data_IF_487042705049
#
_entry.id   IF_487042705049
#
_cell.length_a   1.000
_cell.length_b   1.000
_cell.length_c   1.000
_cell.angle_alpha   90.00
_cell.angle_beta   90.00
_cell.angle_gamma   90.00
#
_symmetry.space_group_name_H-M   'P 1'
#
loop_
_entity.id
_entity.type
_entity.pdbx_description
1 polymer ?
#
# COMPACT_ATOMS: atom_id res chain seq x y z
N UNK A 1 -20.49 -13.00 10.58
CA UNK A 1 -19.97 -13.60 11.91
C UNK A 1 -19.28 -13.98 12.23
N UNK A 2 -18.70 -14.30 13.78
CA UNK A 2 -17.44 -14.39 14.28
C UNK A 2 -17.22 -15.66 14.55
N UNK A 3 -15.94 -16.05 14.16
CA UNK A 3 -15.28 -17.69 14.73
C UNK A 3 -14.48 -17.17 15.30
N UNK A 4 -13.81 -18.88 16.09
CA UNK A 4 -12.27 -19.23 16.83
C UNK A 4 -12.68 -20.44 16.84
N UNK A 5 -11.02 -20.88 16.13
CA UNK A 5 -10.63 -21.68 16.07
C UNK A 5 -9.08 -22.04 16.54
N UNK A 6 -8.88 -22.86 17.38
CA UNK A 6 -7.45 -22.88 18.01
C UNK A 6 -6.98 -21.17 18.59
N UNK A 7 -7.62 -20.39 18.77
CA UNK A 7 -7.95 -19.43 19.91
C UNK A 7 -7.38 -18.03 18.25
N UNK A 8 -7.77 -18.74 16.96
CA UNK A 8 -7.74 -17.60 16.42
C UNK A 8 -8.85 -16.95 15.88
N UNK A 9 -9.40 -15.72 15.91
CA UNK A 9 -10.51 -15.38 15.97
C UNK A 9 -10.45 -14.75 14.21
N UNK A 10 -11.39 -15.04 13.48
CA UNK A 10 -12.07 -14.44 12.23
C UNK A 10 -13.12 -13.70 12.26
N UNK A 11 -13.62 -12.63 11.32
CA UNK A 11 -14.61 -12.22 11.83
C UNK A 11 -15.42 -11.68 9.69
N UNK A 12 -16.16 -12.71 9.03
CA UNK A 12 -16.94 -12.86 8.26
C UNK A 12 -17.74 -11.72 7.43
N UNK A 13 -17.68 -11.19 6.45
CA UNK A 13 -18.29 -9.88 6.14
C UNK A 13 -19.54 -10.69 5.89
N UNK A 14 -20.08 -11.40 5.11
CA UNK A 14 -21.32 -12.08 4.28
C UNK A 14 -20.95 -13.28 4.39
N UNK A 15 -21.52 -14.07 4.96
CA UNK A 15 -22.61 -15.54 4.73
C UNK A 15 -23.60 -15.79 5.04
N UNK A 16 -23.83 -16.58 3.69
CA UNK A 16 -24.98 -16.54 3.17
C UNK A 16 -25.44 -18.38 3.15
N UNK A 17 -26.71 -18.67 3.66
CA UNK A 17 -27.12 -20.28 3.95
C UNK A 17 -28.02 -20.01 2.11
N UNK A 18 -27.13 -21.10 1.45
CA UNK A 18 -27.60 -21.76 0.03
C UNK A 18 -28.59 -23.34 0.16
N UNK A 19 -28.75 -23.70 -0.44
CA UNK A 19 -29.62 -24.88 -1.11
C UNK A 19 -28.64 -25.91 -0.75
N UNK A 20 -27.19 -25.80 -1.09
CA UNK A 20 -26.00 -26.80 -0.51
C UNK A 20 -24.72 -26.08 0.10
N UNK A 21 -24.31 -26.02 1.40
CA UNK A 21 -23.55 -25.39 2.33
C UNK A 21 -23.62 -24.42 2.36
N UNK A 22 -23.01 -23.62 2.57
CA UNK A 22 -23.05 -22.19 2.90
C UNK A 22 -22.27 -21.42 1.68
N UNK A 23 -21.81 -19.90 1.43
CA UNK A 23 -21.47 -19.17 0.66
C UNK A 23 -21.01 -18.30 1.46
N UNK A 24 -19.22 -17.97 1.26
CA UNK A 24 -18.84 -17.03 2.28
C UNK A 24 -18.80 -15.65 0.96
N UNK A 25 -19.10 -14.64 1.39
CA UNK A 25 -18.37 -13.18 0.44
C UNK A 25 -17.58 -12.10 1.09
N UNK A 26 -16.16 -12.26 0.77
CA UNK A 26 -15.48 -11.27 1.54
C UNK A 26 -15.41 -9.38 0.78
N UNK A 27 -15.87 -8.79 1.75
CA UNK A 27 -15.72 -7.31 0.57
C UNK A 27 -14.44 -6.66 0.74
N UNK A 28 -14.42 -6.18 -0.12
CA UNK A 28 -12.78 -5.18 -0.46
C UNK A 28 -13.29 -4.12 -1.39
N UNK A 29 -13.04 -2.49 -0.90
CA UNK A 29 -12.92 -1.31 -1.28
C UNK A 29 -12.23 -1.39 -2.63
N UNK A 30 -11.58 -2.20 -3.33
CA UNK A 30 -10.78 -1.86 -4.34
C UNK A 30 -11.45 -2.55 -5.55
N UNK A 31 -10.87 -1.91 -6.55
CA UNK A 31 -11.78 -2.29 -8.07
C UNK A 31 -11.05 -3.72 -8.48
N UNK A 32 -10.23 -4.51 -7.75
CA UNK A 32 -10.08 -6.16 -8.43
C UNK A 32 -9.32 -6.31 -7.57
N UNK A 33 -9.22 -7.85 -7.86
CA UNK A 33 -9.12 -9.08 -7.24
C UNK A 33 -7.67 -8.42 -7.17
N UNK A 34 -6.69 -8.80 -5.73
CA UNK A 34 -4.97 -8.91 -5.31
C UNK A 34 -4.54 -9.97 -5.16
N UNK A 35 -3.50 -10.22 -4.72
CA UNK A 35 -3.11 -11.54 -5.10
C UNK A 35 -3.15 -11.50 -3.09
N UNK A 36 -2.55 -10.40 -2.10
CA UNK A 36 -2.91 -10.41 -1.07
C UNK A 36 -4.38 -10.91 -0.51
N UNK A 37 -5.55 -10.99 -1.38
CA UNK A 37 -6.73 -10.80 -0.79
C UNK A 37 -7.02 -12.44 -0.82
N UNK A 38 -6.08 -13.11 -1.42
CA UNK A 38 -6.47 -14.77 -1.51
C UNK A 38 -5.65 -15.72 -0.03
N UNK A 39 -4.77 -15.05 0.62
CA UNK A 39 -4.28 -15.40 2.13
C UNK A 39 -5.35 -15.12 2.96
N UNK A 40 -5.30 -13.47 2.84
CA UNK A 40 -6.62 -13.40 4.32
C UNK A 40 -8.05 -13.87 4.26
N UNK A 41 -8.90 -14.49 3.21
CA UNK A 41 -9.68 -15.45 2.68
C UNK A 41 -9.59 -16.47 3.04
N UNK A 42 -8.67 -17.28 2.68
CA UNK A 42 -8.24 -18.69 3.03
C UNK A 42 -7.90 -18.59 4.34
N UNK A 43 -7.20 -17.80 5.00
CA UNK A 43 -7.56 -18.06 7.00
C UNK A 43 -9.24 -17.82 7.64
N UNK A 44 -10.02 -16.99 7.13
CA UNK A 44 -11.62 -17.06 7.04
C UNK A 44 -11.63 -18.38 6.77
N UNK A 45 -12.40 -19.32 5.49
CA UNK A 45 -12.40 -19.67 5.22
C UNK A 45 -11.74 -21.17 5.98
N UNK A 46 -10.71 -21.47 6.32
CA UNK A 46 -9.82 -22.44 7.51
C UNK A 46 -10.75 -22.32 8.54
N UNK A 47 -10.69 -20.76 8.98
CA UNK A 47 -11.18 -21.23 10.93
C UNK A 47 -13.00 -21.34 10.55
N UNK A 48 -13.93 -21.38 9.78
CA UNK A 48 -14.88 -21.25 9.02
C UNK A 48 -15.71 -22.57 9.30
N UNK A 49 -14.46 -23.15 7.80
CA UNK A 49 -15.19 -24.88 8.21
C UNK A 49 -14.50 -25.79 9.25
N UNK A 50 -13.59 -25.35 10.39
CA UNK A 50 -12.83 -25.71 10.97
C UNK A 50 -13.89 -25.38 12.46
N UNK A 51 -14.60 -24.48 12.21
CA UNK A 51 -15.80 -24.86 13.24
C UNK A 51 -17.18 -26.09 12.87
N UNK A 52 -17.22 -26.31 11.65
CA UNK A 52 -18.32 -27.61 11.32
C UNK A 52 -18.99 -26.41 9.99
N UNK A 53 -19.22 -25.19 9.35
CA UNK A 53 -19.35 -25.03 8.34
C UNK A 53 -19.09 -25.29 7.07
N UNK A 54 -19.69 -26.00 6.51
CA UNK A 54 -20.07 -26.40 4.93
C UNK A 54 -20.06 -25.16 4.51
N UNK A 55 -18.61 -24.56 3.95
CA UNK A 55 -18.36 -23.63 2.90
C UNK A 55 -19.02 -24.63 1.19
N UNK A 56 -19.92 -23.89 0.47
CA UNK A 56 -19.68 -24.33 -0.99
C UNK A 56 -19.56 -23.88 -2.07
N UNK A 57 -19.31 -22.33 -1.30
CA UNK A 57 -18.63 -21.11 -2.42
C UNK A 57 -18.00 -20.07 -1.49
N UNK A 58 -16.85 -19.56 -2.28
CA UNK A 58 -15.79 -18.63 -1.81
C UNK A 58 -15.85 -17.57 -2.48
N UNK A 59 -16.12 -16.27 -2.39
CA UNK A 59 -16.04 -15.18 -3.38
C UNK A 59 -15.53 -14.40 -2.66
N UNK A 60 -14.66 -13.33 -3.93
CA UNK A 60 -14.51 -11.80 -3.20
C UNK A 60 -15.55 -10.80 -4.00
N UNK A 61 -16.25 -10.03 -3.12
CA UNK A 61 -16.40 -8.68 -3.80
C UNK A 61 -16.02 -8.07 -4.07
N UNK A 62 -16.44 -6.42 -5.23
CA UNK A 62 -15.66 -5.93 -4.92
C UNK A 62 -15.99 -4.41 -5.44
N UNK A 63 -15.62 -3.02 -6.21
CA UNK A 63 -16.53 -2.26 -6.19
C UNK A 63 -15.74 -2.22 -8.09
N UNK A 64 -17.00 -1.83 -8.88
CA UNK A 64 -16.60 -2.01 -10.24
C UNK A 64 -16.41 -0.36 -10.65
N UNK A 65 -14.61 -0.61 -11.25
CA UNK A 65 -14.65 0.73 -11.57
C UNK A 65 -15.26 1.25 -12.75
N UNK A 66 -15.71 0.48 -13.67
CA UNK A 66 -16.32 0.64 -15.07
C UNK A 66 -17.76 1.21 -14.82
N UNK A 67 -18.68 1.03 -13.05
CA UNK A 67 -19.78 1.18 -13.16
C UNK A 67 -19.84 3.24 -13.33
N UNK A 68 -21.38 3.51 -14.21
CA UNK A 68 -21.09 4.77 -14.07
C UNK A 68 -22.70 4.92 -13.61
N UNK A 69 -22.90 6.16 -12.66
CA UNK A 69 -23.81 6.81 -11.59
C UNK A 69 -24.92 6.91 -12.79
N UNK A 70 -26.29 6.59 -13.07
CA UNK A 70 -27.76 6.91 -14.04
C UNK A 70 -28.05 7.89 -12.98
N UNK A 71 -27.95 8.23 -11.66
CA UNK A 71 -29.45 8.67 -10.63
C UNK A 71 -30.40 7.31 -9.97
N UNK A 72 -31.03 8.14 -9.53
CA UNK A 72 -32.55 7.34 -8.93
C UNK A 72 -32.32 6.22 -8.27
N UNK A 73 -31.26 6.46 -7.14
CA UNK A 73 -30.87 5.62 -6.38
C UNK A 73 -30.60 4.38 -6.92
N UNK A 74 -30.01 3.67 -8.58
CA UNK A 74 -29.74 2.45 -8.72
C UNK A 74 -28.51 2.37 -8.89
N UNK A 75 -27.92 1.85 -8.03
CA UNK A 75 -26.69 0.81 -7.95
C UNK A 75 -26.65 -0.65 -8.91
N UNK A 76 -27.28 -1.07 -9.78
CA UNK A 76 -26.76 -2.17 -9.86
C UNK A 76 -25.88 -2.41 -11.03
N UNK A 77 -25.26 -3.70 -10.56
CA UNK A 77 -23.45 -3.67 -10.95
C UNK A 77 -22.51 -2.57 -10.56
N UNK A 78 -22.94 -2.45 -9.44
CA UNK A 78 -21.69 -1.42 -8.64
C UNK A 78 -20.28 -2.28 -8.31
N UNK A 79 -21.39 -3.75 -7.57
CA UNK A 79 -20.33 -4.29 -7.62
C UNK A 79 -20.10 -5.94 -8.55
N UNK A 80 -18.60 -6.01 -8.08
CA UNK A 80 -18.62 -7.15 -8.82
C UNK A 80 -17.96 -8.25 -8.37
N UNK A 81 -18.40 -9.59 -8.39
CA UNK A 81 -18.22 -11.09 -7.79
C UNK A 81 -17.01 -11.79 -8.29
N UNK A 82 -15.78 -11.96 -7.62
CA UNK A 82 -15.02 -13.27 -8.17
C UNK A 82 -15.11 -14.20 -7.65
N UNK A 83 -15.30 -15.53 -8.51
CA UNK A 83 -15.78 -16.99 -7.64
C UNK A 83 -13.68 -17.34 -7.51
N UNK A 84 -13.82 -18.09 -6.25
CA UNK A 84 -12.12 -17.61 -5.84
C UNK A 84 -12.29 -18.99 -4.75
N UNK A 85 -13.52 -20.09 -5.07
CA UNK A 85 -13.00 -21.31 -4.10
C UNK A 85 -12.11 -22.15 -4.08
N UNK A 86 -11.58 -22.25 -5.29
CA UNK A 86 -10.41 -23.13 -5.68
C UNK A 86 -9.37 -22.75 -4.97
N UNK A 87 -8.80 -21.24 -5.41
CA UNK A 87 -7.78 -20.78 -5.05
C UNK A 87 -7.39 -20.45 -3.53
N UNK A 88 -8.60 -20.09 -2.67
CA UNK A 88 -8.66 -20.20 -1.42
C UNK A 88 -8.48 -22.03 -0.65
N UNK A 89 -9.04 -22.71 -1.60
CA UNK A 89 -8.80 -24.17 -0.75
C UNK A 89 -7.34 -24.55 -0.84
N UNK A 90 -6.96 -24.51 -2.25
CA UNK A 90 -5.28 -24.48 -2.37
C UNK A 90 -4.56 -23.75 -1.19
N UNK A 91 -5.49 -22.58 -0.47
CA UNK A 91 -4.45 -21.64 0.08
C UNK A 91 -4.22 -22.18 1.45
N UNK A 92 -5.60 -22.43 1.79
CA UNK A 92 -5.91 -22.95 3.20
C UNK A 92 -4.84 -23.90 3.66
N UNK A 93 -3.92 -25.07 2.93
CA UNK A 93 -2.63 -25.93 3.68
C UNK A 93 -2.22 -25.04 4.14
N UNK A 94 -1.50 -23.99 3.81
CA UNK A 94 -0.70 -23.34 4.37
C UNK A 94 -1.45 -22.58 6.22
N UNK A 95 -2.54 -21.98 5.88
CA UNK A 95 -2.78 -21.45 7.35
C UNK A 95 -2.65 -22.20 8.54
N UNK A 96 -2.81 -23.90 8.34
CA UNK A 96 -1.96 -24.31 10.21
C UNK A 96 -0.79 -23.86 10.38
N UNK A 97 0.15 -23.82 9.37
CA UNK A 97 1.49 -23.46 9.45
C UNK A 97 1.60 -21.77 9.53
N UNK A 98 0.94 -21.12 9.11
CA UNK A 98 0.50 -19.72 9.25
C UNK A 98 0.36 -20.10 10.93
N UNK A 99 -0.72 -20.43 11.32
CA UNK A 99 -1.11 -20.22 12.95
C UNK A 99 0.02 -20.54 14.22
N UNK A 100 0.58 -21.65 13.64
CA UNK A 100 1.76 -22.79 14.21
C UNK A 100 2.83 -21.10 14.47
N UNK A 101 3.22 -20.71 13.48
CA UNK A 101 4.39 -19.78 13.33
C UNK A 101 3.89 -18.33 14.53
N UNK A 102 2.79 -18.17 14.14
CA UNK A 102 2.34 -16.28 14.05
C UNK A 102 1.80 -16.86 16.13
N UNK A 103 1.14 -17.84 16.23
CA UNK A 103 0.66 -18.08 17.62
C UNK A 103 1.72 -17.56 19.10
N UNK A 104 3.17 -17.87 19.01
CA UNK A 104 3.72 -17.79 20.10
C UNK A 104 4.05 -16.03 19.99
N UNK A 105 4.53 -15.57 18.57
CA UNK A 105 4.52 -13.92 18.99
C UNK A 105 3.09 -13.63 19.43
N UNK A 106 2.17 -13.57 19.25
CA UNK A 106 1.21 -13.13 19.91
C UNK A 106 1.02 -13.01 21.64
N UNK A 107 2.14 -13.70 21.89
CA UNK A 107 2.30 -13.85 23.42
C UNK A 107 2.73 -12.30 24.14
N UNK A 108 2.02 -11.90 25.16
CA UNK A 108 2.32 -10.81 25.85
C UNK A 108 4.11 -10.81 26.37
N UNK A 109 4.62 -11.69 26.89
CA UNK A 109 5.38 -12.09 27.12
C UNK A 109 6.54 -12.48 25.85
N UNK A 110 6.54 -12.40 24.86
CA UNK A 110 7.11 -12.84 23.74
C UNK A 110 8.14 -11.57 23.62
N UNK A 111 9.79 -12.14 23.33
CA UNK A 111 10.04 -11.19 22.52
C UNK A 111 10.26 -10.68 21.37
N UNK A 112 10.16 -9.39 20.71
CA UNK A 112 10.09 -9.16 19.34
C UNK A 112 10.67 -9.71 18.78
N UNK A 113 10.67 -10.72 17.19
CA UNK A 113 11.35 -11.24 16.63
C UNK A 113 12.35 -10.24 15.57
N UNK A 114 13.64 -11.27 15.44
CA UNK A 114 14.59 -10.81 15.17
C UNK A 114 14.85 -10.58 13.35
N UNK A 115 13.76 -9.94 13.08
CA UNK A 115 13.62 -10.06 11.50
C UNK A 115 14.72 -8.74 10.94
N UNK A 116 15.32 -8.83 10.05
CA UNK A 116 16.28 -8.15 9.23
C UNK A 116 15.08 -7.39 8.04
N UNK A 117 15.60 -5.85 8.20
CA UNK A 117 14.60 -5.36 6.78
C UNK A 117 14.91 -5.71 5.72
N UNK A 118 13.91 -5.50 4.74
CA UNK A 118 13.81 -6.13 3.55
C UNK A 118 12.66 -5.33 2.79
N UNK A 119 12.56 -6.20 1.58
CA UNK A 119 11.35 -5.98 0.18
C UNK A 119 9.83 -6.46 1.20
N UNK A 120 9.77 -7.07 2.43
CA UNK A 120 8.74 -7.40 2.96
C UNK A 120 8.33 -5.94 3.96
N UNK A 121 9.21 -5.48 4.36
CA UNK A 121 8.75 -4.30 5.14
C UNK A 121 8.22 -2.98 4.30
N UNK A 122 7.94 -3.17 2.58
CA UNK A 122 7.24 -2.33 1.83
C UNK A 122 6.34 -2.67 0.84
N UNK A 123 6.06 -4.73 1.00
CA UNK A 123 5.03 -5.31 0.12
C UNK A 123 4.41 -6.06 1.32
N UNK A 124 3.29 -6.10 0.88
CA UNK A 124 2.15 -5.41 0.05
C UNK A 124 1.74 -3.95 0.72
N UNK A 125 2.54 -4.10 1.37
CA UNK A 125 2.41 -2.58 1.99
C UNK A 125 2.84 -1.98 3.02
N UNK A 126 3.54 -0.61 3.45
CA UNK A 126 4.61 -0.26 4.90
C UNK A 126 4.36 -0.86 6.29
N UNK A 127 5.82 -1.46 6.05
CA UNK A 127 5.13 -2.17 7.70
C UNK A 127 4.87 -0.90 8.43
N UNK A 128 3.90 -1.30 9.60
CA UNK A 128 3.61 -0.05 10.41
C UNK A 128 4.66 -0.16 11.99
N UNK A 129 6.01 -0.83 11.39
CA UNK A 129 7.09 -1.16 12.51
C UNK A 129 8.23 -0.62 11.96
N UNK A 130 7.78 0.02 10.94
CA UNK A 130 9.41 0.13 9.77
C UNK A 130 10.18 1.34 10.93
N UNK A 131 9.35 2.52 11.75
CA UNK A 131 10.48 3.13 11.91
C UNK A 131 11.03 2.77 13.37
N UNK A 132 10.21 1.86 14.06
CA UNK A 132 11.05 1.25 15.11
C UNK A 132 12.64 0.35 14.56
N UNK A 133 11.85 -0.49 13.15
CA UNK A 133 13.54 -1.34 12.91
C UNK A 133 14.23 -0.01 12.33
N UNK A 134 13.90 0.92 11.99
CA UNK A 134 15.08 1.98 11.23
C UNK A 134 15.49 2.64 12.83
N UNK A 135 15.07 3.04 13.55
CA UNK A 135 15.41 3.41 15.14
C UNK A 135 16.82 2.50 15.79
N UNK A 136 16.62 1.35 15.48
CA UNK A 136 17.70 0.23 16.18
C UNK A 136 18.62 -0.09 15.17
N UNK A 137 18.10 0.60 14.26
CA UNK A 137 19.63 0.59 12.89
C UNK A 137 20.49 2.13 13.05
N UNK A 138 19.50 3.30 13.46
CA UNK A 138 20.12 4.24 13.27
C UNK A 138 20.77 4.86 14.64
N UNK A 139 22.08 4.12 15.16
CA UNK A 139 23.03 4.46 15.54
C UNK A 139 24.22 5.68 14.63
N UNK A 140 23.57 6.07 13.86
CA UNK A 140 24.46 6.33 12.90
C UNK A 140 23.80 7.57 12.17
N UNK A 141 23.86 8.38 12.39
CA UNK A 141 23.66 9.71 11.45
C UNK A 141 23.93 9.89 10.42
N UNK A 142 23.23 8.84 9.18
CA UNK A 142 23.56 8.23 8.49
C UNK A 142 22.55 9.05 7.31
N UNK A 143 22.27 9.66 6.66
CA UNK A 143 21.62 10.36 5.29
C UNK A 143 21.62 8.83 4.41
N UNK A 144 19.89 8.44 4.18
CA UNK A 144 19.77 7.40 3.44
C UNK A 144 19.79 7.72 1.80
N UNK A 145 20.16 7.17 1.05
CA UNK A 145 20.20 7.08 -0.14
C UNK A 145 18.84 6.78 -1.20
N UNK A 146 17.56 6.36 0.46
CA UNK A 146 16.29 6.70 -0.13
C UNK A 146 15.67 7.40 0.05
N UNK A 147 15.96 8.85 0.23
CA UNK A 147 15.68 10.05 -0.02
C UNK A 147 15.89 10.77 -1.08
N UNK A 148 16.46 9.85 -2.47
CA UNK A 148 16.57 10.47 -3.78
C UNK A 148 15.07 10.43 -4.02
N UNK A 149 14.85 11.58 -5.04
CA UNK A 149 13.68 11.55 -5.91
C UNK A 149 14.06 10.31 -6.68
N UNK A 150 12.66 9.83 -6.95
CA UNK A 150 12.39 8.71 -8.13
C UNK A 150 13.64 7.57 -7.95
N UNK A 151 14.29 7.01 -6.94
CA UNK A 151 15.45 6.52 -6.39
C UNK A 151 14.59 5.11 -6.71
N UNK A 152 13.04 4.82 -6.39
CA UNK A 152 12.75 3.27 -6.39
C UNK A 152 12.91 2.72 -8.22
N UNK A 153 13.03 3.80 -9.29
CA UNK A 153 12.95 3.49 -11.11
C UNK A 153 14.78 3.14 -11.17
N UNK A 154 15.81 3.13 -9.89
CA UNK A 154 16.94 3.18 -10.48
C UNK A 154 17.10 1.72 -10.19
N UNK A 155 17.22 0.69 -10.86
CA UNK A 155 17.33 -1.05 -10.43
C UNK A 155 18.95 -0.82 -10.00
N UNK A 156 19.93 -0.13 -10.94
CA UNK A 156 21.26 -0.45 -10.49
C UNK A 156 21.81 0.16 -9.84
N UNK A 157 21.30 1.59 -9.06
CA UNK A 157 22.14 2.31 -8.45
C UNK A 157 21.33 1.30 -6.60
N UNK A 158 20.47 0.58 -6.58
CA UNK A 158 19.56 -0.17 -5.19
C UNK A 158 20.76 -1.61 -5.32
N UNK A 159 21.07 -2.15 -6.52
CA UNK A 159 21.38 -2.80 -6.62
C UNK A 159 22.73 -3.17 -6.10
N UNK A 160 23.84 -2.53 -6.60
CA UNK A 160 24.75 -1.78 -6.27
C UNK A 160 24.70 -1.75 -4.41
N UNK A 161 24.06 -0.86 -3.98
CA UNK A 161 23.88 -0.14 -2.65
C UNK A 161 23.72 -1.49 -1.58
N UNK A 162 22.86 -2.34 -1.87
CA UNK A 162 22.65 -3.40 -1.53
C UNK A 162 23.52 -4.62 -1.55
N UNK A 163 24.38 -4.45 -2.67
CA UNK A 163 25.39 -5.18 -2.64
C UNK A 163 26.68 -5.11 -1.49
N UNK A 164 26.97 -3.35 -1.49
CA UNK A 164 27.14 -2.89 -0.67
C UNK A 164 27.87 -2.71 0.50
N UNK A 165 26.14 -3.41 1.29
CA UNK A 165 25.45 -3.59 2.84
C UNK A 165 25.48 -2.22 3.50
N UNK A 166 25.12 -1.34 2.60
CA UNK A 166 25.02 0.25 2.84
C UNK A 166 23.63 0.82 2.71
N UNK A 167 23.47 2.04 3.28
CA UNK A 167 22.00 2.82 2.80
C UNK A 167 22.38 4.42 2.58
N UNK A 168 23.93 4.60 3.27
CA UNK A 168 24.58 5.49 3.04
C UNK A 168 24.62 6.32 1.98
N UNK A 169 23.72 7.47 1.95
CA UNK A 169 24.16 8.47 0.83
C UNK A 169 25.21 9.27 0.43
N UNK A 170 26.59 9.56 1.24
CA UNK A 170 27.60 9.66 1.23
C UNK A 170 28.49 8.43 0.41
N UNK A 171 27.81 7.86 0.49
CA UNK A 171 28.69 6.31 -0.34
C UNK A 171 28.17 5.83 -1.52
N UNK A 172 27.05 6.64 -2.18
CA UNK A 172 26.81 6.89 -4.00
C UNK A 172 27.46 7.16 -4.47
N UNK A 173 28.47 6.50 -5.40
CA UNK A 173 29.49 6.67 -6.41
C UNK A 173 28.93 7.77 -7.30
N UNK A 174 29.56 8.59 -7.69
CA UNK A 174 28.90 9.80 -8.76
C UNK A 174 29.17 9.03 -10.01
N UNK A 175 29.71 7.56 -10.45
CA UNK A 175 28.93 7.50 -11.80
C UNK A 175 27.41 7.09 -11.52
N UNK A 176 26.72 6.99 -10.64
CA UNK A 176 25.50 6.60 -10.54
C UNK A 176 24.31 8.26 -10.78
N UNK A 177 24.90 9.23 -11.01
CA UNK A 177 24.70 10.60 -11.01
C UNK A 177 24.80 11.39 -12.62
N UNK A 178 25.16 10.54 -13.31
CA UNK A 178 25.64 11.05 -14.58
C UNK A 178 23.25 11.22 -15.27
N UNK A 179 24.03 11.92 -16.53
CA UNK A 179 22.91 12.61 -17.20
C UNK A 179 21.77 11.43 -17.21
N UNK A 180 20.70 11.48 -16.65
CA UNK A 180 19.59 10.40 -16.49
C UNK A 180 18.48 11.58 -17.39
N UNK A 181 18.05 11.40 -18.77
CA UNK A 181 16.67 11.54 -19.15
C UNK A 181 15.67 12.15 -18.56
N UNK A 182 15.49 11.39 -17.43
CA UNK A 182 14.00 11.28 -16.26
C UNK A 182 14.58 12.57 -15.25
N UNK A 183 15.55 13.26 -15.17
CA UNK A 183 15.82 13.99 -14.35
C UNK A 183 16.99 15.38 -14.99
N UNK A 184 16.23 16.76 -14.05
CA UNK A 184 17.25 17.37 -13.99
C UNK A 184 18.66 17.15 -14.19
N UNK A 185 19.93 17.42 -14.87
CA UNK A 185 21.28 16.81 -15.03
C UNK A 185 21.61 16.88 -13.74
N UNK A 186 22.57 16.15 -12.79
CA UNK A 186 23.29 15.88 -11.44
C UNK A 186 22.07 16.27 -10.15
N UNK A 187 20.93 16.39 -10.41
CA UNK A 187 19.60 16.63 -9.25
C UNK A 187 20.09 15.71 -8.31
N UNK A 188 20.60 14.20 -8.31
CA UNK A 188 20.88 13.67 -7.41
C UNK A 188 22.27 13.50 -6.56
N UNK A 189 22.88 14.56 -7.08
CA UNK A 189 24.64 14.63 -6.97
C UNK A 189 24.52 15.90 -5.70
N UNK A 190 23.42 17.18 -6.41
CA UNK A 190 23.49 18.53 -6.07
C UNK A 190 22.61 17.57 -4.49
N UNK A 191 21.74 17.25 -4.18
CA UNK A 191 21.20 16.38 -3.05
C UNK A 191 22.01 15.87 -2.38
N UNK A 192 23.04 14.96 -2.67
CA UNK A 192 24.13 14.12 -1.98
C UNK A 192 25.03 15.62 -1.13
N UNK A 193 25.40 16.36 -2.03
CA UNK A 193 26.55 17.55 -1.56
C UNK A 193 25.72 18.54 -1.19
N UNK A 194 24.75 18.99 -0.73
CA UNK A 194 23.97 19.44 0.13
C UNK A 194 23.71 18.87 1.52
N UNK A 195 23.32 17.62 1.64
CA UNK A 195 23.38 16.92 2.65
C UNK A 195 25.02 16.61 3.44
N UNK A 196 25.95 16.75 2.34
CA UNK A 196 27.45 16.56 3.01
C UNK A 196 27.74 17.65 3.32
N UNK A 197 27.46 18.68 3.07
CA UNK A 197 27.75 20.48 3.38
C UNK A 197 26.96 20.93 4.11
N UNK A 198 25.54 20.05 4.68
CA UNK A 198 24.84 20.63 6.03
C UNK A 198 24.52 21.73 5.15
N UNK A 199 24.03 21.94 3.70
CA UNK A 199 23.63 23.18 3.39
C UNK A 199 22.67 22.94 2.63
N UNK A 200 21.71 24.14 1.90
CA UNK A 200 20.59 23.88 0.92
C UNK A 200 21.16 24.48 -0.40
N UNK A 201 21.05 23.53 -1.10
CA UNK A 201 20.94 24.22 -2.80
C UNK A 201 19.95 24.61 -3.30
N UNK A 202 19.80 26.00 -3.94
CA UNK A 202 19.12 26.67 -4.66
C UNK A 202 19.58 27.41 -5.78
N UNK A 203 18.40 26.84 -6.91
CA UNK A 203 18.84 27.10 -8.58
C UNK A 203 19.16 28.46 -9.04
N UNK A 204 20.46 29.05 -9.03
CA UNK A 204 20.57 30.55 -9.79
C UNK A 204 19.67 31.23 -10.70
N UNK A 205 18.76 30.33 -11.25
CA UNK A 205 17.52 30.39 -12.53
C UNK A 205 16.29 30.82 -11.34
N UNK A 206 16.57 30.40 -10.30
CA UNK A 206 14.96 30.65 -9.39
C UNK A 206 14.56 32.23 -9.58
N UNK A 207 15.38 33.27 -9.32
CA UNK A 207 15.47 34.61 -10.04
C UNK A 207 14.52 34.84 -11.19
N UNK A 208 14.85 34.07 -12.02
CA UNK A 208 13.79 34.29 -13.36
C UNK A 208 12.53 33.62 -13.23
N UNK A 209 12.41 32.95 -12.41
CA UNK A 209 11.17 32.19 -12.43
C UNK A 209 10.07 33.13 -12.30
N UNK A 210 10.81 33.81 -11.01
CA UNK A 210 9.93 35.10 -10.41
C UNK A 210 10.10 36.31 -11.07
N UNK A 211 10.32 36.55 -12.15
CA UNK A 211 10.32 37.91 -12.83
C UNK A 211 9.06 38.46 -13.35
N UNK A 212 8.32 36.69 -13.69
CA UNK A 212 7.12 37.55 -14.96
C UNK A 212 5.99 37.44 -13.27
N UNK A 213 6.25 37.30 -12.09
CA UNK A 213 5.55 37.24 -11.02
C UNK A 213 5.02 38.97 -10.90
N UNK A 214 3.78 39.28 -10.78
CA UNK A 214 3.68 40.85 -10.09
C UNK A 214 2.83 39.76 -8.60
N UNK A 215 2.17 41.28 -7.85
CA UNK A 215 1.97 41.24 -6.72
C UNK A 215 0.69 41.93 -7.27
N UNK A 216 -0.74 41.14 -6.90
CA UNK A 216 -0.85 40.71 -5.57
C UNK A 216 -0.81 39.35 -6.10
N UNK A 217 -0.58 37.74 -5.22
CA UNK A 217 -0.47 36.63 -5.76
C UNK A 217 -1.94 36.07 -4.90
N UNK A 218 -2.22 35.07 -6.44
CA UNK A 218 -3.44 34.30 -5.88
C UNK A 218 -3.15 32.90 -5.66
N UNK A 219 -3.35 32.41 -4.16
CA UNK A 219 -3.27 30.68 -3.77
C UNK A 219 -4.64 30.46 -4.29
N UNK A 220 -4.43 29.32 -5.14
CA UNK A 220 -5.55 28.63 -5.29
C UNK A 220 -5.34 27.24 -4.88
N UNK A 221 -6.34 26.47 -4.08
CA UNK A 221 -6.28 25.48 -3.37
C UNK A 221 -7.82 24.41 -3.71
N UNK A 222 -7.97 23.40 -3.84
CA UNK A 222 -8.48 22.38 -4.07
C UNK A 222 -8.79 21.36 -3.27
N UNK A 223 -10.00 21.00 -2.37
CA UNK A 223 -10.20 19.73 -1.77
C UNK A 223 -10.97 18.66 -2.68
N UNK A 224 -10.36 17.95 -2.68
CA UNK A 224 -11.29 16.90 -3.40
C UNK A 224 -11.76 15.52 -2.66
N UNK A 225 -12.96 14.86 -3.24
CA UNK A 225 -13.37 13.65 -2.10
C UNK A 225 -13.39 12.23 -3.19
N UNK A 226 -13.10 11.27 -3.40
CA UNK A 226 -12.57 10.08 -3.89
C UNK A 226 -13.89 9.13 -3.65
N UNK A 227 -15.37 9.24 -3.70
CA UNK A 227 -16.24 8.02 -3.16
C UNK A 227 -16.26 7.04 -3.94
N UNK A 228 -16.16 5.66 -2.88
CA UNK A 228 -16.29 4.23 -3.79
C UNK A 228 -17.60 4.25 -4.18
N UNK A 229 -18.82 4.80 -3.59
CA UNK A 229 -20.02 4.88 -3.86
C UNK A 229 -20.48 5.92 -4.69
N UNK A 230 -20.86 6.62 -5.88
CA UNK A 230 -20.52 7.47 -6.97
C UNK A 230 -22.13 7.76 -6.20
N UNK A 231 -22.47 9.44 -6.05
CA UNK A 231 -23.85 10.11 -5.60
C UNK A 231 -24.32 10.90 -6.33
N UNK A 232 -23.21 11.66 -7.17
CA UNK A 232 -23.04 12.26 -8.57
C UNK A 232 -24.36 11.83 -9.76
N UNK A 233 -24.97 12.05 -10.39
CA UNK A 233 -25.00 11.58 -12.02
C UNK A 233 -24.13 11.71 -12.96
N UNK A 234 -23.56 10.45 -13.55
CA UNK A 234 -22.05 10.44 -14.19
C UNK A 234 -20.71 10.47 -14.01
N UNK A 235 -20.73 9.88 -12.68
CA UNK A 235 -19.62 10.01 -12.31
C UNK A 235 -19.34 8.51 -11.93
N UNK A 236 -18.20 7.97 -11.55
CA UNK A 236 -17.96 6.81 -11.28
C UNK A 236 -17.32 6.15 -9.81
N UNK A 237 -17.13 5.05 -9.21
CA UNK A 237 -16.22 4.59 -8.43
C UNK A 237 -15.07 5.40 -8.25
N UNK A 238 -14.61 6.62 -6.95
CA UNK A 238 -13.01 6.92 -7.09
C UNK A 238 -12.77 7.71 -7.79
N UNK A 239 -14.16 8.71 -8.39
CA UNK A 239 -13.78 9.28 -9.21
C UNK A 239 -13.53 10.97 -8.50
N UNK A 240 -12.12 11.52 -8.53
CA UNK A 240 -11.93 12.66 -8.15
C UNK A 240 -13.09 13.60 -8.02
N UNK A 241 -13.70 14.49 -7.21
CA UNK A 241 -15.00 15.73 -7.23
C UNK A 241 -14.23 16.43 -6.33
N UNK A 242 -14.10 17.39 -6.91
CA UNK A 242 -13.57 18.62 -6.06
C UNK A 242 -15.07 19.30 -5.69
N UNK A 243 -14.78 19.57 -4.42
CA UNK A 243 -16.62 19.91 -3.52
C UNK A 243 -15.87 20.94 -2.51
N UNK A 244 -14.40 21.56 -2.46
CA UNK A 244 -14.63 23.01 -1.79
C UNK A 244 -13.19 23.49 -2.34
N UNK A 245 -12.85 25.34 -2.53
CA UNK A 245 -11.86 25.39 -3.14
C UNK A 245 -11.40 26.89 -2.17
N UNK A 246 -10.39 27.09 -2.20
CA UNK A 246 -10.09 28.39 -1.76
C UNK A 246 -9.16 29.19 -2.47
N UNK A 247 -8.75 31.16 -1.84
CA UNK A 247 -8.46 31.66 -2.75
C UNK A 247 -7.63 32.36 -1.96
N UNK A 248 -6.15 32.52 -1.69
CA UNK A 248 -6.03 33.67 -0.52
C UNK A 248 -4.80 34.55 -1.69
#
# INVERSE_FOLDING_TARGET
>A
GAFIYQDTLVRTDVLIRRKIGWELLEAKSSTRLKDEHIPDIAIQSFIVRSCGVDLSSIKLIHINKEFTYKGNKNYNNLIKENEITDEVILKEKEVINYIKKFKPLADKNSSCPNISMGEHCNKPYPCDYQDRCESLLSKSNITSYEILPYIKKDKYLIKYMKEKGTKDLQKVPAKFFKDRSDYAPNYHKKIQDAHKNNNSWISKDLKNVFKDFSFPFYFIDFETVNQGVPIIKGTQPYYPLPFQWSVH
#
